data_IF_198452294516
#
_entry.id   IF_198452294516
#
_cell.length_a   1.000
_cell.length_b   1.000
_cell.length_c   1.000
_cell.angle_alpha   90.00
_cell.angle_beta   90.00
_cell.angle_gamma   90.00
#
_symmetry.space_group_name_H-M   'P 1'
#
loop_
_entity.id
_entity.type
_entity.pdbx_description
1 polymer ?
#
# COMPACT_ATOMS: atom_id res chain seq x y z
N UNK A 1 -26.27 -3.98 -5.76
CA UNK A 1 -24.52 -4.29 -4.75
C UNK A 1 -24.39 -3.24 -3.87
N UNK A 2 -24.49 -2.96 -2.55
CA UNK A 2 -24.10 -2.33 -1.76
C UNK A 2 -22.65 -1.25 -2.11
N UNK A 3 -23.10 -0.35 -1.83
CA UNK A 3 -21.88 0.64 -1.88
C UNK A 3 -20.81 0.52 -0.51
N UNK A 4 -19.77 0.58 -1.20
CA UNK A 4 -18.59 0.64 0.02
C UNK A 4 -18.37 2.05 0.55
N UNK A 5 -18.38 2.51 1.48
CA UNK A 5 -18.05 3.46 2.47
C UNK A 5 -16.55 3.21 3.24
N UNK A 6 -16.46 4.27 3.46
CA UNK A 6 -14.68 4.63 3.85
C UNK A 6 -14.55 4.95 4.96
N UNK A 7 -13.77 4.39 6.02
CA UNK A 7 -13.83 5.16 7.45
C UNK A 7 -12.35 4.71 8.30
N UNK A 8 -12.18 5.59 9.10
CA UNK A 8 -10.70 5.72 9.61
C UNK A 8 -10.55 4.12 10.30
N UNK A 9 -9.34 3.49 9.87
CA UNK A 9 -9.06 2.23 10.44
C UNK A 9 -9.21 1.98 11.61
N UNK A 10 -9.32 3.18 12.77
CA UNK A 10 -8.67 2.85 14.37
C UNK A 10 -10.25 2.75 14.63
N UNK A 11 -11.52 2.85 13.51
CA UNK A 11 -13.03 2.80 14.51
C UNK A 11 -13.00 1.35 14.16
N UNK A 12 -12.38 0.57 13.46
CA UNK A 12 -12.38 -1.29 13.05
C UNK A 12 -12.14 -2.21 14.57
N UNK A 13 -12.43 -2.95 15.08
CA UNK A 13 -12.22 -3.66 16.09
C UNK A 13 -10.90 -4.33 15.71
N UNK A 14 -9.97 -4.44 16.41
CA UNK A 14 -9.03 -5.15 15.78
C UNK A 14 -8.80 -6.43 15.76
N UNK A 15 -9.71 -7.54 16.37
CA UNK A 15 -9.45 -9.03 15.81
C UNK A 15 -10.85 -9.17 14.57
N UNK A 16 -10.96 -7.95 14.27
CA UNK A 16 -11.65 -7.84 12.70
C UNK A 16 -10.89 -7.70 11.50
N UNK A 17 -9.57 -6.74 11.99
CA UNK A 17 -8.65 -6.57 11.27
C UNK A 17 -8.19 -7.64 11.01
N UNK A 18 -7.47 -8.06 12.31
CA UNK A 18 -6.61 -9.09 12.20
C UNK A 18 -7.17 -10.36 11.59
N UNK A 19 -8.37 -11.02 11.67
CA UNK A 19 -8.89 -11.91 11.02
C UNK A 19 -9.24 -11.70 9.38
N UNK A 20 -9.27 -10.46 9.28
CA UNK A 20 -9.13 -10.21 7.29
C UNK A 20 -7.63 -10.21 7.07
N UNK A 21 -7.03 -9.48 7.84
CA UNK A 21 -5.16 -9.90 7.68
C UNK A 21 -4.96 -11.11 7.13
N UNK A 22 -5.11 -12.07 8.09
CA UNK A 22 -4.92 -13.22 8.44
C UNK A 22 -5.25 -14.02 6.86
N UNK A 23 -6.47 -13.35 6.60
CA UNK A 23 -7.37 -14.46 5.34
C UNK A 23 -6.62 -13.84 3.98
N UNK A 24 -5.88 -12.72 3.80
CA UNK A 24 -5.50 -12.53 2.84
C UNK A 24 -3.52 -12.09 2.98
N UNK A 25 -3.00 -12.78 3.56
CA UNK A 25 -1.66 -12.46 3.75
C UNK A 25 -1.34 -14.08 4.92
N UNK A 26 -2.28 -14.63 4.79
CA UNK A 26 -1.72 -15.80 5.75
C UNK A 26 -1.06 -17.01 4.99
N UNK A 27 -1.39 -16.60 3.83
CA UNK A 27 -0.50 -17.52 2.83
C UNK A 27 1.00 -17.26 2.33
N UNK A 28 1.11 -16.15 2.75
CA UNK A 28 2.50 -15.30 2.38
C UNK A 28 3.69 -15.76 3.70
N UNK A 29 3.18 -16.87 5.02
CA UNK A 29 3.55 -17.34 6.00
C UNK A 29 5.10 -17.77 5.35
N UNK A 30 5.97 -17.22 6.14
CA UNK A 30 7.40 -17.51 5.62
C UNK A 30 7.91 -18.39 5.57
N UNK A 31 8.72 -19.54 5.45
CA UNK A 31 9.28 -21.10 5.84
C UNK A 31 9.79 -20.70 7.52
N UNK A 32 9.38 -21.90 7.62
CA UNK A 32 10.29 -22.25 8.99
C UNK A 32 11.91 -21.92 8.95
N UNK A 33 12.76 -22.16 8.06
CA UNK A 33 14.10 -21.14 8.25
C UNK A 33 14.09 -19.36 8.45
N UNK A 34 12.82 -18.98 8.51
CA UNK A 34 12.88 -17.54 9.13
C UNK A 34 12.16 -17.44 10.43
N UNK A 35 11.44 -18.29 10.92
CA UNK A 35 11.08 -18.07 12.17
C UNK A 35 11.78 -17.64 13.24
N UNK A 36 13.15 -17.44 13.28
CA UNK A 36 14.25 -16.94 14.47
C UNK A 36 13.88 -15.31 13.91
N UNK A 37 14.30 -14.68 12.17
CA UNK A 37 14.05 -13.44 12.21
C UNK A 37 12.57 -12.73 12.35
N UNK A 38 11.55 -13.76 11.88
CA UNK A 38 10.78 -12.85 11.75
C UNK A 38 9.97 -12.60 13.38
N UNK A 39 10.87 -13.86 14.17
CA UNK A 39 10.60 -13.42 16.25
C UNK A 39 11.25 -11.93 16.23
N UNK A 40 12.19 -11.74 15.57
CA UNK A 40 13.47 -10.80 15.73
C UNK A 40 12.82 -9.22 15.47
N UNK A 41 11.87 -9.25 14.52
CA UNK A 41 10.95 -8.41 13.69
C UNK A 41 10.12 -8.13 14.13
N UNK A 42 9.15 -9.33 14.26
CA UNK A 42 7.88 -9.12 15.19
C UNK A 42 8.54 -8.00 16.57
N UNK A 43 9.51 -8.74 17.70
CA UNK A 43 9.73 -8.46 18.68
C UNK A 43 10.09 -6.89 18.54
N UNK A 44 11.09 -6.62 17.54
CA UNK A 44 11.08 -4.92 17.35
C UNK A 44 10.36 -4.17 16.59
N UNK A 45 9.16 -4.54 16.31
CA UNK A 45 8.11 -3.79 15.91
C UNK A 45 7.17 -3.53 17.29
N UNK A 46 6.85 -4.75 17.92
CA UNK A 46 6.38 -5.01 18.96
C UNK A 46 7.00 -3.42 20.31
N UNK A 47 7.98 -3.66 20.35
CA UNK A 47 8.81 -2.72 21.05
C UNK A 47 8.29 -1.21 20.94
N UNK A 48 8.30 -1.01 19.29
CA UNK A 48 8.31 0.18 18.73
C UNK A 48 6.88 0.88 18.82
N UNK A 49 5.81 -0.39 18.95
CA UNK A 49 4.13 -0.20 18.84
C UNK A 49 3.63 1.28 19.59
N UNK A 50 4.36 1.50 20.64
CA UNK A 50 3.52 2.46 21.49
C UNK A 50 3.64 3.71 20.89
N UNK A 51 4.41 4.13 19.78
CA UNK A 51 4.13 5.35 19.05
C UNK A 51 3.57 5.40 17.96
N UNK A 52 2.48 6.04 17.94
CA UNK A 52 2.14 6.20 16.33
C UNK A 52 3.01 6.76 15.63
N UNK A 53 3.32 6.27 14.17
CA UNK A 53 4.37 6.62 13.07
C UNK A 53 3.77 8.13 12.92
N UNK A 54 5.03 9.10 12.69
CA UNK A 54 4.31 10.48 12.46
C UNK A 54 3.09 10.23 10.46
N UNK A 55 2.63 10.81 10.98
CA UNK A 55 1.53 11.09 10.04
C UNK A 55 0.89 10.05 9.38
N UNK A 56 0.75 8.87 10.88
CA UNK A 56 -0.23 7.96 10.44
C UNK A 56 -1.57 7.93 9.74
N UNK A 57 -1.43 7.00 8.59
CA UNK A 57 -3.28 7.13 8.53
C UNK A 57 -3.57 6.10 7.68
N UNK A 58 -4.54 5.68 8.02
CA UNK A 58 -5.43 4.29 7.71
C UNK A 58 -7.16 4.84 7.47
N UNK A 59 -7.22 3.52 6.16
CA UNK A 59 -8.74 3.43 6.23
C UNK A 59 -9.57 2.13 5.92
N UNK A 60 -10.83 1.40 6.64
CA UNK A 60 -11.29 0.88 6.03
C UNK A 60 -12.10 0.87 5.31
N UNK A 61 -12.67 -0.48 4.45
CA UNK A 61 -13.42 -0.12 3.47
C UNK A 61 -14.45 -1.02 4.23
N UNK A 62 -15.95 -0.70 4.13
CA UNK A 62 -17.68 -1.16 4.58
C UNK A 62 -18.05 -1.73 3.14
N UNK A 63 -18.79 -2.58 3.30
CA UNK A 63 -19.87 -3.14 2.41
C UNK A 63 -20.93 -3.63 3.44
N UNK A 64 -21.71 -2.41 3.55
CA UNK A 64 -23.05 -2.46 4.81
C UNK A 64 -22.00 -2.17 5.92
N UNK A 65 -21.70 -2.96 6.80
CA UNK A 65 -21.16 -3.38 8.28
C UNK A 65 -20.39 -4.27 8.10
N UNK A 66 -19.90 -4.54 7.10
CA UNK A 66 -18.52 -5.87 6.90
C UNK A 66 -17.72 -5.34 6.32
N UNK A 67 -16.21 -5.50 6.90
CA UNK A 67 -15.14 -4.92 7.04
C UNK A 67 -14.83 -6.05 5.45
N UNK A 68 -14.43 -4.83 4.31
CA UNK A 68 -14.23 -5.61 2.77
C UNK A 68 -12.65 -5.42 2.59
N UNK A 69 -12.01 -4.20 3.28
CA UNK A 69 -10.46 -4.20 3.00
C UNK A 69 -9.92 -3.05 3.87
N UNK A 70 -8.51 -2.94 3.33
CA UNK A 70 -7.96 -1.67 4.59
C UNK A 70 -6.69 -1.10 3.59
N UNK A 71 -6.47 -0.23 4.34
CA UNK A 71 -5.19 0.66 4.00
C UNK A 71 -5.01 1.37 4.70
N UNK A 72 -3.42 1.09 5.16
CA UNK A 72 -2.50 2.07 6.57
C UNK A 72 -1.13 2.46 6.22
N UNK A 73 -0.67 3.64 6.31
CA UNK A 73 0.56 3.68 5.82
C UNK A 73 1.18 5.64 6.89
N UNK A 74 1.93 5.78 7.07
CA UNK A 74 2.99 6.64 7.25
C UNK A 74 3.48 7.61 6.63
N UNK A 75 4.07 8.78 7.20
CA UNK A 75 4.77 9.92 6.79
C UNK A 75 6.25 9.22 6.71
N UNK A 76 7.36 9.29 5.52
CA UNK A 76 8.75 8.99 5.45
C UNK A 76 9.42 10.52 4.95
N UNK A 77 10.54 10.95 6.35
CA UNK A 77 10.66 12.27 5.88
C UNK A 77 9.88 13.45 6.34
N UNK A 78 10.31 14.08 5.15
CA UNK A 78 9.41 15.32 5.44
C UNK A 78 8.36 15.75 4.64
N UNK A 79 7.69 15.10 3.24
CA UNK A 79 7.39 15.25 2.35
C UNK A 79 6.76 13.93 1.90
N UNK A 80 7.40 12.65 2.03
CA UNK A 80 6.42 11.36 1.25
C UNK A 80 5.65 10.46 2.24
N UNK A 81 4.70 10.26 1.42
CA UNK A 81 3.69 9.11 2.14
C UNK A 81 4.35 7.73 1.62
N UNK A 82 4.70 6.77 2.88
CA UNK A 82 4.51 5.25 2.82
C UNK A 82 3.35 4.61 2.69
N UNK A 83 2.61 3.75 1.72
CA UNK A 83 1.84 2.76 1.96
C UNK A 83 2.49 1.39 2.48
N UNK A 84 1.85 1.33 3.44
CA UNK A 84 2.78 0.14 4.78
C UNK A 84 2.18 -1.16 3.87
N UNK A 85 0.49 -1.28 4.24
CA UNK A 85 0.09 -2.44 3.81
C UNK A 85 -1.60 -1.79 3.28
N UNK A 86 -2.15 -2.87 2.31
CA UNK A 86 -3.44 -2.89 1.83
C UNK A 86 -3.97 -4.28 1.42
N UNK A 87 -5.30 -4.25 2.21
CA UNK A 87 -5.54 -6.05 1.24
C UNK A 87 -7.01 -5.61 1.40
N UNK A 88 -7.37 -6.53 0.62
CA UNK A 88 -8.88 -6.63 0.20
C UNK A 88 -9.54 -8.46 -0.19
N UNK A 89 -10.58 -8.54 0.87
CA UNK A 89 -11.10 -9.97 1.35
C UNK A 89 -10.98 -10.06 -0.35
N UNK A 90 -11.19 -11.93 -0.14
CA UNK A 90 -10.82 -12.51 -1.68
C UNK A 90 -12.47 -12.19 -2.60
N UNK A 91 -13.42 -12.41 -1.86
CA UNK A 91 -14.58 -12.30 -2.55
C UNK A 91 -14.78 -11.39 -2.99
N UNK A 92 -14.28 -9.90 -2.51
CA UNK A 92 -14.29 -8.40 -2.99
C UNK A 92 -13.57 -7.73 -4.07
N UNK A 93 -12.68 -9.17 -4.51
CA UNK A 93 -11.56 -8.69 -5.59
C UNK A 93 -11.67 -8.39 -6.78
N UNK A 94 -11.74 -7.57 -7.42
CA UNK A 94 -12.13 -6.79 -9.14
C UNK A 94 -13.48 -6.29 -8.67
N UNK A 95 -13.53 -5.69 -7.29
CA UNK A 95 -15.07 -4.74 -7.60
C UNK A 95 -14.83 -3.26 -7.31
N UNK A 96 -12.99 -3.05 -7.92
CA UNK A 96 -12.99 -1.81 -7.36
C UNK A 96 -12.63 -1.15 -5.98
N UNK A 97 -12.96 -1.71 -4.58
CA UNK A 97 -12.36 -1.55 -3.51
C UNK A 97 -11.03 -1.04 -3.02
N UNK A 98 -9.79 -2.06 -3.90
CA UNK A 98 -8.80 -1.74 -3.66
C UNK A 98 -8.43 -0.45 -4.25
N UNK A 99 -9.01 -0.02 -5.63
CA UNK A 99 -8.54 1.46 -6.07
C UNK A 99 -9.28 2.55 -5.59
N UNK A 100 -10.04 2.56 -5.06
CA UNK A 100 -11.05 3.26 -4.43
C UNK A 100 -10.25 3.59 -2.25
N UNK A 101 -9.65 2.65 -1.54
CA UNK A 101 -8.86 2.70 -1.06
C UNK A 101 -7.49 3.13 -1.44
N UNK A 102 -6.81 3.19 -2.64
CA UNK A 102 -5.38 4.07 -3.10
C UNK A 102 -6.08 5.44 -3.59
N UNK A 103 -7.21 5.14 -3.97
CA UNK A 103 -7.56 6.69 -4.67
C UNK A 103 -7.41 7.80 -3.00
N UNK A 104 -8.02 7.26 -2.28
CA UNK A 104 -8.55 8.24 -0.80
C UNK A 104 -6.81 8.08 -0.36
N UNK A 105 -6.14 7.60 -0.36
CA UNK A 105 -4.47 7.53 0.26
C UNK A 105 -3.94 8.74 -0.55
N UNK A 106 -4.29 8.78 -1.85
CA UNK A 106 -3.81 9.74 -3.56
C UNK A 106 -4.23 11.03 -2.56
N UNK A 107 -5.50 11.07 -2.54
CA UNK A 107 -6.40 12.27 -2.05
C UNK A 107 -5.75 13.01 -0.47
N UNK A 108 -5.92 11.91 0.73
CA UNK A 108 -5.16 12.21 1.86
C UNK A 108 -3.47 12.90 1.70
N UNK A 109 -2.55 12.23 0.41
CA UNK A 109 -1.46 12.88 0.48
C UNK A 109 -1.58 14.27 -0.17
N UNK A 110 -2.41 14.33 -1.21
CA UNK A 110 -2.34 15.81 -2.09
C UNK A 110 -3.11 16.78 -1.06
N UNK A 111 -4.20 15.98 0.09
CA UNK A 111 -4.29 17.52 1.00
C UNK A 111 -3.01 17.76 2.04
N UNK A 112 -2.58 16.82 2.32
CA UNK A 112 -1.34 16.91 3.25
C UNK A 112 -0.29 17.76 2.81
N UNK A 113 -0.18 17.53 1.40
CA UNK A 113 1.24 18.10 0.84
C UNK A 113 2.15 17.51 0.87
N UNK A 114 2.66 16.02 0.58
CA UNK A 114 3.44 15.38 0.51
C UNK A 114 3.47 15.23 -1.52
N UNK A 115 4.83 14.98 -1.19
CA UNK A 115 5.42 14.98 -3.07
C UNK A 115 5.03 13.61 -3.45
N UNK A 116 5.49 12.34 -2.93
CA UNK A 116 4.98 11.16 -3.48
C UNK A 116 4.51 10.73 -2.84
N UNK A 117 3.73 9.21 -3.02
CA UNK A 117 3.04 8.21 -2.55
C UNK A 117 4.51 7.08 -3.25
N UNK A 118 4.69 6.25 -2.20
CA UNK A 118 5.33 5.05 -2.20
C UNK A 118 4.65 3.90 -1.33
N UNK A 119 4.86 2.64 -1.91
CA UNK A 119 4.72 1.04 -1.83
C UNK A 119 5.70 0.39 -2.12
N UNK A 120 6.15 -0.75 -1.42
CA UNK A 120 6.98 -1.86 -1.62
C UNK A 120 5.75 -3.31 -1.70
N UNK A 121 6.17 -3.82 -2.76
CA UNK A 121 5.28 -5.22 -2.89
C UNK A 121 6.49 -6.20 -3.50
N UNK A 122 5.84 -7.44 -3.14
CA UNK A 122 6.44 -8.43 -3.43
C UNK A 122 6.58 -8.90 -5.22
N UNK A 123 7.77 -9.30 -5.82
CA UNK A 123 7.82 -9.05 -7.28
C UNK A 123 7.02 -9.92 -7.89
N UNK A 124 6.29 -10.40 -7.14
CA UNK A 124 5.81 -11.67 -8.12
C UNK A 124 4.01 -11.54 -7.72
N UNK A 125 3.63 -10.45 -7.10
CA UNK A 125 2.66 -9.58 -6.93
C UNK A 125 1.83 -8.67 -7.70
N UNK A 126 1.90 -9.45 -8.81
CA UNK A 126 1.54 -8.83 -10.20
C UNK A 126 0.67 -8.51 -10.52
N UNK A 127 -0.90 -8.72 -9.46
CA UNK A 127 -2.35 -8.20 -9.49
C UNK A 127 -2.19 -6.74 -9.23
N UNK A 128 -1.42 -6.77 -7.83
CA UNK A 128 -1.39 -5.61 -6.74
C UNK A 128 -0.28 -4.58 -7.97
N UNK A 129 0.60 -5.02 -8.67
CA UNK A 129 1.34 -4.14 -9.36
C UNK A 129 0.61 -3.14 -10.53
N UNK A 130 -0.03 -4.62 -11.48
CA UNK A 130 -0.89 -3.96 -12.09
C UNK A 130 -2.04 -2.90 -12.44
N UNK A 131 -2.52 -3.35 -11.17
CA UNK A 131 -3.49 -2.11 -10.25
C UNK A 131 -3.05 -0.79 -10.11
N UNK A 132 -1.95 -0.73 -9.41
CA UNK A 132 -1.40 0.39 -9.09
C UNK A 132 -0.43 1.10 -10.18
N UNK A 133 -0.47 0.60 -11.12
CA UNK A 133 0.45 1.00 -12.61
C UNK A 133 -0.69 1.69 -13.11
N UNK A 134 -2.06 0.99 -13.44
CA UNK A 134 -3.23 1.97 -13.97
C UNK A 134 -3.45 3.19 -13.35
N UNK A 135 -3.14 3.21 -11.68
CA UNK A 135 -3.78 4.69 -11.16
C UNK A 135 -2.76 5.29 -10.94
N UNK A 136 -1.59 5.30 -12.15
CA UNK A 136 -0.49 6.11 -12.31
C UNK A 136 0.27 5.83 -11.09
N UNK A 137 0.89 5.00 -11.15
CA UNK A 137 1.81 4.69 -10.41
C UNK A 137 2.77 4.41 -11.22
N UNK A 138 4.45 4.45 -11.14
CA UNK A 138 5.11 3.67 -12.02
C UNK A 138 6.42 2.95 -11.13
N UNK A 139 7.08 2.19 -11.87
CA UNK A 139 8.26 1.22 -10.92
C UNK A 139 9.69 2.49 -10.72
N UNK A 140 9.72 2.54 -9.40
CA UNK A 140 10.79 3.62 -9.10
C UNK A 140 12.31 2.56 -8.91
N UNK A 141 12.13 1.57 -8.40
CA UNK A 141 13.37 0.61 -8.00
C UNK A 141 13.11 -0.79 -7.49
N UNK A 142 13.77 -1.56 -7.63
CA UNK A 142 13.92 -2.65 -6.40
C UNK A 142 14.70 -2.89 -4.89
N UNK A 143 14.07 -3.71 -4.09
CA UNK A 143 14.90 -3.74 -2.50
C UNK A 143 14.20 -5.14 -2.79
N UNK A 144 15.33 -5.43 -1.81
CA UNK A 144 15.54 -6.82 -1.58
C UNK A 144 15.91 -6.86 0.00
N UNK A 145 14.07 -7.47 0.72
CA UNK A 145 14.41 -8.04 2.23
C UNK A 145 14.16 -9.52 2.49
N UNK A 146 15.26 -9.78 3.26
CA UNK A 146 15.65 -10.90 3.94
C UNK A 146 14.67 -12.45 4.16
N UNK A 147 13.17 -11.46 4.32
CA UNK A 147 12.39 -11.99 4.49
C UNK A 147 10.58 -12.47 3.37
N UNK A 148 11.03 -11.34 2.69
CA UNK A 148 10.18 -10.98 1.47
C UNK A 148 10.86 -11.47 0.58
N UNK A 149 12.13 -11.84 0.30
CA UNK A 149 13.15 -11.81 -1.06
C UNK A 149 12.48 -10.56 -2.03
N UNK A 150 13.02 -10.26 -3.29
CA UNK A 150 12.93 -9.25 -4.12
C UNK A 150 11.34 -8.52 -4.16
N UNK A 151 11.56 -6.95 -3.60
CA UNK A 151 10.66 -6.28 -4.11
C UNK A 151 10.70 -5.16 -4.92
N UNK A 152 9.77 -4.88 -5.33
CA UNK A 152 9.10 -3.87 -6.42
C UNK A 152 8.71 -3.13 -5.96
N UNK A 153 9.51 -1.99 -5.72
CA UNK A 153 9.08 -0.23 -5.65
C UNK A 153 8.44 0.87 -6.39
N UNK A 154 7.35 1.20 -5.79
CA UNK A 154 6.19 1.83 -6.78
C UNK A 154 5.90 3.30 -6.15
N UNK A 155 6.14 4.07 -7.03
CA UNK A 155 5.95 5.55 -6.51
C UNK A 155 4.33 6.06 -7.68
N UNK A 156 3.84 6.80 -7.10
CA UNK A 156 2.98 8.35 -7.24
C UNK A 156 3.69 9.26 -6.91
N UNK A 157 3.79 10.51 -8.05
CA UNK A 157 3.82 11.79 -7.92
C UNK A 157 2.95 12.69 -7.80
N UNK A 158 2.60 13.38 -6.35
CA UNK A 158 1.53 14.01 -5.89
C UNK A 158 1.50 15.13 -6.95
N UNK A 159 0.51 15.88 -7.37
CA UNK A 159 0.45 17.26 -8.37
C UNK A 159 0.77 16.84 -9.62
N UNK A 160 0.05 17.50 -10.46
CA UNK A 160 0.43 17.68 -12.13
C UNK A 160 1.60 18.06 -12.47
N UNK A 161 2.03 18.83 -12.11
CA UNK A 161 3.16 19.54 -12.50
C UNK A 161 4.47 18.31 -12.60
N UNK A 162 4.54 17.56 -11.27
CA UNK A 162 5.33 16.85 -11.26
C UNK A 162 5.49 15.66 -12.31
N UNK A 163 3.70 14.95 -12.08
CA UNK A 163 3.99 14.17 -13.25
C UNK A 163 3.73 14.66 -14.40
N UNK A 164 3.61 15.38 -15.10
CA UNK A 164 3.99 15.93 -16.33
C UNK A 164 5.28 16.62 -17.11
N UNK A 165 5.64 16.69 -15.78
CA UNK A 165 7.49 16.57 -15.91
C UNK A 165 8.11 14.94 -15.97
N UNK A 166 7.82 14.46 -15.28
CA UNK A 166 7.66 12.58 -15.25
C UNK A 166 7.60 12.24 -16.81
N UNK A 167 6.50 12.51 -17.28
CA UNK A 167 5.80 12.22 -19.14
C UNK A 167 6.69 12.96 -19.69
N UNK A 168 6.90 13.90 -19.93
CA UNK A 168 8.16 14.51 -20.53
C UNK A 168 9.59 13.97 -20.43
N UNK A 169 10.06 13.74 -18.95
CA UNK A 169 11.44 13.27 -19.46
C UNK A 169 11.21 11.68 -19.92
N UNK A 170 10.10 10.89 -19.32
CA UNK A 170 10.00 9.17 -19.59
C UNK A 170 9.76 9.19 -21.22
N UNK A 171 9.11 10.27 -22.19
CA UNK A 171 9.13 10.64 -23.74
C UNK A 171 10.21 10.87 -24.58
N UNK A 172 11.10 11.27 -23.52
CA UNK A 172 12.44 11.95 -24.47
C UNK A 172 13.18 10.72 -24.68
N UNK A 173 13.28 9.75 -23.59
CA UNK A 173 13.80 8.59 -23.52
C UNK A 173 13.22 7.37 -24.60
N UNK A 174 12.00 7.60 -25.25
CA UNK A 174 11.71 6.52 -26.09
C UNK A 174 11.96 6.94 -27.44
N UNK A 175 12.61 5.84 -28.45
CA UNK A 175 13.02 5.39 -29.39
C UNK A 175 11.71 6.04 -30.17
N UNK A 176 12.30 7.05 -31.54
CA UNK A 176 11.12 7.66 -32.33
C UNK A 176 10.42 6.20 -32.88
N UNK A 177 9.13 6.11 -32.53
CA UNK A 177 8.44 5.26 -33.19
C UNK A 177 9.04 4.81 -34.79
N UNK A 178 9.16 3.79 -35.13
CA UNK A 178 9.77 3.18 -36.30
C UNK A 178 8.28 2.99 -37.63
#
# INVERSE_FOLDING_TARGET
MTEITLRPLDTVPEPELAALSDAVFGHEKPSELLADVEAAEAAARSAQANEKPPGAFGLAALRGNKLVGWTQGFRVGSNQFHMLNSGVAIAERRTGVYSQLVQAVLDHAQSHGYSTVRSLHIANNTPVIVAKLRLGFFIAGFEYSEVYGPLVQLKYLVGEQRRSLYQARTESIRPAAR
#
